data_IF_864146171543
#
_entry.id   IF_864146171543
#
_cell.length_a   1.000
_cell.length_b   1.000
_cell.length_c   1.000
_cell.angle_alpha   90.00
_cell.angle_beta   90.00
_cell.angle_gamma   90.00
#
_symmetry.space_group_name_H-M   'P 1'
#
loop_
_entity.id
_entity.type
_entity.pdbx_description
1 polymer ?
#
# COMPACT_ATOMS: atom_id res chain seq x y z
N UNK A 1 3.95 21.16 -3.03
CA UNK A 1 4.60 21.95 -4.03
C UNK A 1 3.55 20.88 -5.53
N UNK A 2 3.69 21.63 -6.02
CA UNK A 2 3.01 21.19 -7.33
C UNK A 2 2.94 19.70 -8.12
N UNK A 3 1.97 18.91 -8.00
CA UNK A 3 2.07 17.52 -8.79
C UNK A 3 2.08 17.60 -10.10
N UNK A 4 1.82 18.79 -10.86
CA UNK A 4 1.70 19.23 -12.47
C UNK A 4 2.59 19.17 -13.27
N UNK A 5 2.43 18.03 -14.21
CA UNK A 5 3.95 17.60 -14.97
C UNK A 5 4.90 16.66 -14.57
N UNK A 6 4.54 15.86 -13.23
CA UNK A 6 5.04 15.10 -12.51
C UNK A 6 4.87 13.84 -13.48
N UNK A 7 5.56 12.75 -13.23
CA UNK A 7 5.97 11.20 -13.06
C UNK A 7 5.92 10.53 -12.09
N UNK A 8 4.74 9.79 -12.08
CA UNK A 8 4.39 8.48 -10.92
C UNK A 8 4.92 7.29 -11.27
N UNK A 9 4.89 6.43 -10.86
CA UNK A 9 5.31 4.55 -10.82
C UNK A 9 4.45 4.24 -10.15
N UNK A 10 3.59 3.45 -9.87
CA UNK A 10 2.96 2.85 -8.87
C UNK A 10 2.85 1.29 -9.58
N UNK A 11 3.14 0.65 -8.52
CA UNK A 11 3.24 -0.95 -8.45
C UNK A 11 1.66 -1.12 -7.66
N UNK A 12 0.89 -2.33 -8.77
CA UNK A 12 0.04 -2.28 -8.25
C UNK A 12 -1.09 -2.30 -8.36
N UNK A 13 -1.37 -0.90 -9.55
CA UNK A 13 -2.18 0.17 -9.43
C UNK A 13 -3.29 -0.28 -10.36
N UNK A 14 -3.58 -1.80 -11.09
CA UNK A 14 -4.83 -1.79 -11.77
C UNK A 14 -5.99 -1.96 -11.47
N UNK A 15 -6.13 -1.85 -9.97
CA UNK A 15 -7.46 -1.20 -9.10
C UNK A 15 -6.71 -0.93 -7.76
N UNK A 16 -7.91 -0.75 -6.76
CA UNK A 16 -8.21 -0.61 -5.70
C UNK A 16 -7.37 0.86 -5.36
N UNK A 17 -6.42 0.35 -4.29
CA UNK A 17 -5.76 1.47 -3.71
C UNK A 17 -4.78 2.64 -4.94
N UNK A 18 -3.97 1.27 -5.40
CA UNK A 18 -3.04 1.63 -6.52
C UNK A 18 -3.50 2.81 -7.33
N UNK A 19 -4.84 1.99 -7.78
CA UNK A 19 -5.72 3.23 -8.73
C UNK A 19 -6.21 4.31 -8.46
N UNK A 20 -6.39 4.49 -7.27
CA UNK A 20 -7.01 5.79 -6.58
C UNK A 20 -6.10 6.52 -6.44
N UNK A 21 -4.72 6.41 -5.85
CA UNK A 21 -4.02 7.04 -6.33
C UNK A 21 -3.54 7.22 -7.34
N UNK A 22 -2.98 6.79 -8.17
CA UNK A 22 -3.27 6.54 -9.98
C UNK A 22 -4.49 8.20 -10.21
N UNK A 23 -5.56 7.94 -10.19
CA UNK A 23 -6.39 8.67 -10.41
C UNK A 23 -6.35 10.39 -9.52
N UNK A 24 -6.04 9.69 -8.49
CA UNK A 24 -5.73 11.62 -7.62
C UNK A 24 -4.74 12.18 -8.08
N UNK A 25 -3.93 11.48 -8.31
CA UNK A 25 -2.40 12.17 -9.30
C UNK A 25 -2.66 12.84 -10.49
N UNK A 26 -3.77 11.93 -11.40
CA UNK A 26 -4.19 12.35 -12.45
C UNK A 26 -4.62 14.02 -12.41
N UNK A 27 -5.64 13.73 -11.54
CA UNK A 27 -6.51 15.13 -11.19
C UNK A 27 -5.87 15.98 -11.00
N UNK A 28 -4.35 16.11 -10.28
CA UNK A 28 -3.46 17.16 -9.74
C UNK A 28 -2.19 17.13 -10.71
N UNK A 29 -2.78 16.39 -11.79
CA UNK A 29 -1.70 17.00 -13.59
C UNK A 29 -0.43 16.03 -12.83
N UNK A 30 -0.57 14.74 -12.65
CA UNK A 30 0.88 13.59 -12.61
C UNK A 30 0.54 13.09 -13.38
N UNK A 31 1.55 12.70 -14.04
CA UNK A 31 1.32 11.46 -15.39
C UNK A 31 1.66 9.65 -14.96
N UNK A 32 0.90 9.14 -14.60
CA UNK A 32 1.22 7.56 -14.04
C UNK A 32 1.18 6.42 -14.73
N UNK A 33 2.22 5.73 -14.64
CA UNK A 33 2.43 4.73 -15.17
C UNK A 33 2.05 3.40 -14.15
N UNK A 34 1.35 2.62 -14.42
CA UNK A 34 0.65 1.66 -14.12
C UNK A 34 1.57 0.60 -14.40
N UNK A 35 1.66 -0.10 -13.00
CA UNK A 35 2.61 -1.46 -13.20
C UNK A 35 2.37 -2.31 -12.54
N UNK A 36 1.48 -3.60 -13.08
CA UNK A 36 1.19 -4.57 -12.43
C UNK A 36 0.37 -5.97 -13.34
N UNK A 37 0.33 -6.97 -12.95
CA UNK A 37 0.05 -8.20 -13.78
C UNK A 37 -0.10 -8.35 -14.62
N UNK A 38 -1.70 -7.77 -14.49
CA UNK A 38 -3.07 -8.38 -14.89
C UNK A 38 -3.38 -7.28 -16.08
N UNK A 39 -2.80 -7.82 -16.91
CA UNK A 39 -2.69 -7.12 -18.40
C UNK A 39 -4.41 -7.80 -19.52
N UNK A 40 -4.53 -8.79 -19.48
CA UNK A 40 -6.16 -9.25 -20.08
C UNK A 40 -7.09 -9.48 -18.77
N UNK A 41 -8.32 -9.39 -19.04
CA UNK A 41 -9.73 -9.58 -17.91
C UNK A 41 -9.49 -10.77 -17.07
N UNK A 42 -9.38 -10.60 -15.87
CA UNK A 42 -9.84 -11.64 -15.13
C UNK A 42 -11.03 -12.02 -14.34
N UNK A 43 -11.46 -13.26 -14.55
CA UNK A 43 -12.93 -13.45 -14.19
C UNK A 43 -13.27 -13.52 -12.84
N UNK A 44 -12.32 -12.94 -12.14
CA UNK A 44 -12.60 -12.24 -10.01
C UNK A 44 -12.00 -11.00 -10.03
N UNK A 45 -11.66 -10.35 -10.88
CA UNK A 45 -10.96 -9.64 -10.62
C UNK A 45 -11.48 -8.49 -11.66
N UNK A 46 -11.99 -7.21 -11.51
CA UNK A 46 -11.79 -6.20 -12.08
C UNK A 46 -10.74 -5.42 -12.46
N UNK A 47 -10.86 -4.51 -13.81
CA UNK A 47 -9.86 -3.61 -14.58
C UNK A 47 -8.84 -4.53 -14.92
N UNK A 48 -7.90 -3.87 -15.75
CA UNK A 48 -6.36 -4.21 -15.87
C UNK A 48 -5.65 -3.22 -16.31
N UNK A 49 -3.78 -3.30 -16.01
CA UNK A 49 -3.47 -2.28 -16.30
C UNK A 49 -3.46 -1.08 -17.36
N UNK A 50 -4.57 -1.36 -18.79
CA UNK A 50 -4.97 -0.77 -19.99
C UNK A 50 -6.10 -0.06 -19.16
N UNK A 51 -7.42 -0.40 -18.79
CA UNK A 51 -8.38 0.17 -18.38
C UNK A 51 -7.59 1.56 -17.35
N UNK A 52 -6.86 1.03 -16.25
CA UNK A 52 -6.64 1.44 -15.26
C UNK A 52 -5.80 2.64 -15.89
N UNK A 53 -4.85 2.67 -16.98
CA UNK A 53 -4.04 3.60 -17.94
C UNK A 53 -5.06 4.87 -18.77
N UNK A 54 -6.34 3.97 -19.28
CA UNK A 54 -7.24 5.27 -20.37
C UNK A 54 -7.58 5.80 -18.62
N UNK A 55 -8.39 5.50 -17.91
CA UNK A 55 -8.91 5.95 -16.93
C UNK A 55 -8.53 7.43 -16.53
N UNK A 56 -7.24 6.67 -16.32
CA UNK A 56 -6.29 8.18 -15.79
C UNK A 56 -5.81 9.35 -16.85
N UNK A 57 -5.33 8.88 -18.11
CA UNK A 57 -5.47 9.59 -19.35
C UNK A 57 -6.81 10.36 -19.51
N UNK A 58 -8.35 10.16 -18.71
CA UNK A 58 -9.49 9.99 -19.50
C UNK A 58 -9.48 11.31 -18.11
N UNK A 59 -9.04 11.19 -17.07
CA UNK A 59 -8.90 12.24 -15.91
C UNK A 59 -8.24 13.07 -16.26
N UNK A 60 -7.13 13.45 -16.87
CA UNK A 60 -5.65 13.76 -17.10
C UNK A 60 -6.73 15.15 -18.40
N UNK A 61 -7.54 14.73 -19.36
CA UNK A 61 -8.34 15.37 -20.16
C UNK A 61 -9.15 16.25 -19.43
N UNK A 62 -10.29 15.28 -18.97
CA UNK A 62 -11.10 16.53 -17.91
C UNK A 62 -11.15 17.64 -16.83
N UNK A 63 -9.53 17.14 -16.35
CA UNK A 63 -9.53 18.45 -15.81
C UNK A 63 -8.44 18.96 -16.22
N UNK A 64 -8.10 19.41 -17.25
CA UNK A 64 -6.99 20.50 -18.25
C UNK A 64 -5.63 20.09 -17.74
N UNK A 65 -5.36 19.10 -17.40
CA UNK A 65 -3.96 19.00 -16.46
C UNK A 65 -2.96 18.44 -17.94
N UNK A 66 -3.26 17.28 -18.34
CA UNK A 66 -2.52 16.54 -19.08
C UNK A 66 -2.18 15.42 -19.09
N UNK A 67 -2.46 15.25 -17.57
CA UNK A 67 -1.76 13.58 -17.38
C UNK A 67 -2.23 12.57 -18.21
N UNK A 68 -1.19 11.48 -18.28
CA UNK A 68 -1.43 10.54 -19.07
C UNK A 68 -1.10 9.25 -18.36
N UNK A 69 -1.79 8.16 -18.18
CA UNK A 69 -1.45 6.96 -18.02
C UNK A 69 -0.81 5.93 -18.86
N UNK A 70 0.28 5.08 -18.59
CA UNK A 70 0.99 4.27 -19.24
C UNK A 70 0.73 2.92 -18.77
N UNK A 71 0.48 2.12 -19.53
CA UNK A 71 -0.08 0.77 -19.08
C UNK A 71 1.67 -0.03 -18.90
N UNK A 72 1.96 -0.84 -17.87
CA UNK A 72 3.11 -1.79 -18.07
C UNK A 72 2.71 -2.59 -17.32
N UNK A 73 2.69 -4.14 -18.35
CA UNK A 73 2.98 -5.64 -17.60
C UNK A 73 3.99 -5.94 -16.75
N UNK A 74 3.57 -6.05 -15.80
CA UNK A 74 5.02 -6.00 -14.81
C UNK A 74 4.29 -6.93 -13.85
N UNK A 75 5.68 -8.08 -13.62
CA UNK A 75 5.84 -8.91 -12.36
C UNK A 75 7.11 -8.21 -10.83
N UNK A 76 6.40 -7.69 -10.09
CA UNK A 76 7.36 -7.25 -9.12
C UNK A 76 8.61 -7.91 -8.74
N UNK A 77 8.46 -9.24 -8.62
CA UNK A 77 9.22 -10.34 -8.58
C UNK A 77 10.26 -10.56 -9.33
N UNK A 78 10.27 -9.89 -10.86
CA UNK A 78 11.14 -10.13 -11.85
C UNK A 78 12.22 -8.86 -12.12
N UNK A 79 13.33 -9.43 -11.85
CA UNK A 79 14.57 -8.17 -11.50
C UNK A 79 14.50 -7.48 -12.52
N UNK A 80 14.36 -7.96 -14.26
CA UNK A 80 14.62 -7.51 -15.49
C UNK A 80 12.89 -7.01 -16.17
N UNK A 81 12.05 -7.24 -15.24
CA UNK A 81 10.97 -6.55 -15.58
C UNK A 81 10.60 -5.44 -14.92
N UNK A 82 10.87 -5.31 -13.40
CA UNK A 82 11.34 -4.03 -12.61
C UNK A 82 12.12 -2.97 -13.43
N UNK A 83 13.16 -3.24 -13.77
CA UNK A 83 14.29 -2.07 -14.32
C UNK A 83 13.45 -1.91 -16.23
N UNK A 84 13.12 -2.88 -16.51
CA UNK A 84 12.62 -2.37 -18.27
C UNK A 84 11.27 -1.67 -17.81
N UNK A 85 10.43 -1.74 -16.87
CA UNK A 85 9.51 -1.04 -16.69
C UNK A 85 9.92 0.43 -16.27
N UNK A 86 10.69 0.82 -15.37
CA UNK A 86 11.29 1.67 -14.66
C UNK A 86 11.85 2.43 -16.36
N UNK A 87 12.59 2.44 -16.98
CA UNK A 87 13.40 2.72 -18.23
C UNK A 87 12.04 3.07 -18.97
N UNK A 88 10.80 1.94 -19.06
CA UNK A 88 9.98 2.18 -20.20
C UNK A 88 9.42 3.36 -19.72
N UNK A 89 9.38 4.05 -18.76
CA UNK A 89 8.51 5.01 -18.18
C UNK A 89 9.27 5.65 -17.69
N UNK A 90 10.71 6.27 -17.99
CA UNK A 90 11.40 7.42 -18.09
C UNK A 90 11.47 7.78 -19.70
N UNK A 91 11.59 6.36 -20.43
CA UNK A 91 11.23 6.49 -21.92
C UNK A 91 10.08 7.30 -22.48
N UNK A 92 8.86 7.26 -22.28
CA UNK A 92 7.82 7.47 -22.12
C UNK A 92 7.64 9.16 -21.66
N UNK A 93 8.32 9.38 -20.34
CA UNK A 93 7.41 10.23 -20.27
C UNK A 93 8.83 11.23 -19.87
N UNK A 94 9.61 10.84 -19.85
CA UNK A 94 11.09 12.20 -20.19
C UNK A 94 11.50 11.85 -18.94
N UNK A 95 11.34 10.88 -17.84
CA UNK A 95 11.71 11.47 -16.26
C UNK A 95 10.97 10.73 -15.65
N UNK A 96 11.58 10.51 -13.99
CA UNK A 96 10.86 10.01 -13.22
C UNK A 96 10.47 11.20 -11.49
N UNK A 97 9.66 11.12 -10.91
CA UNK A 97 9.47 11.74 -10.19
C UNK A 97 9.00 11.50 -8.68
N UNK A 98 7.94 9.92 -8.97
CA UNK A 98 7.47 9.80 -7.70
C UNK A 98 7.36 8.19 -7.85
N UNK A 99 7.88 7.35 -6.87
CA UNK A 99 7.86 5.82 -6.87
C UNK A 99 6.37 5.50 -5.54
N UNK A 100 5.31 4.48 -6.15
CA UNK A 100 4.56 4.49 -4.94
C UNK A 100 4.54 2.40 -4.97
N UNK A 101 5.29 2.21 -3.80
CA UNK A 101 5.19 0.78 -3.46
C UNK A 101 4.26 0.19 -2.60
N UNK A 102 2.78 -0.16 -3.62
CA UNK A 102 1.62 -0.29 -3.54
C UNK A 102 1.40 -1.80 -3.65
N UNK A 103 1.86 -2.86 -4.64
CA UNK A 103 2.05 -4.08 -4.72
C UNK A 103 2.09 -4.84 -2.95
N UNK A 104 1.01 -5.56 -2.86
CA UNK A 104 1.05 -6.58 -1.76
C UNK A 104 0.72 -7.54 -1.72
N UNK A 105 1.51 -8.72 -1.47
CA UNK A 105 0.77 -9.96 -1.12
C UNK A 105 0.29 -10.41 0.24
N UNK A 106 -1.01 -11.13 0.73
CA UNK A 106 -1.11 -11.52 1.88
C UNK A 106 -1.60 -12.93 2.35
N UNK A 107 -0.85 -13.56 3.31
CA UNK A 107 -1.26 -15.07 3.70
C UNK A 107 -1.46 -14.81 4.82
N UNK A 108 -2.06 -14.71 5.98
CA UNK A 108 -1.71 -14.70 7.85
C UNK A 108 -2.08 -16.30 7.99
N UNK A 109 -1.45 -17.17 7.22
CA UNK A 109 -1.28 -18.93 8.17
C UNK A 109 -0.44 -18.99 9.17
N UNK A 110 -0.56 -19.39 10.22
CA UNK A 110 0.37 -19.82 11.38
C UNK A 110 1.94 -20.48 10.79
N UNK A 111 2.85 -20.37 10.77
CA UNK A 111 4.44 -20.76 10.59
C UNK A 111 4.58 -21.95 10.72
N UNK A 112 3.36 -23.27 11.56
CA UNK A 112 3.57 -24.07 11.32
C UNK A 112 2.37 -24.44 9.75
N UNK A 113 1.33 -23.77 9.45
CA UNK A 113 0.54 -24.27 8.27
C UNK A 113 1.39 -23.28 6.82
N UNK A 114 2.41 -22.31 7.45
CA UNK A 114 2.50 -21.73 6.18
C UNK A 114 3.75 -22.59 4.88
N UNK A 115 3.52 -22.92 3.77
CA UNK A 115 4.46 -23.31 2.72
C UNK A 115 5.65 -22.48 2.60
N UNK A 116 6.60 -22.51 2.72
CA UNK A 116 8.06 -22.11 2.60
C UNK A 116 8.15 -21.13 1.43
N UNK A 117 7.49 -21.70 0.07
CA UNK A 117 7.33 -21.14 -1.53
C UNK A 117 5.86 -19.73 -1.11
N UNK A 118 5.12 -19.99 0.09
CA UNK A 118 4.03 -18.92 0.72
C UNK A 118 5.12 -17.53 1.41
N UNK A 119 6.07 -18.22 1.92
CA UNK A 119 6.86 -17.26 2.86
C UNK A 119 8.18 -16.91 1.99
N UNK A 120 8.74 -17.37 1.16
CA UNK A 120 9.96 -17.01 0.02
C UNK A 120 9.49 -17.07 -1.06
N UNK A 121 9.88 -16.22 -2.16
CA UNK A 121 10.77 -16.61 -2.91
C UNK A 121 12.02 -15.45 -3.69
N UNK A 122 13.18 -16.07 -3.10
CA UNK A 122 14.38 -15.10 -3.59
C UNK A 122 15.68 -16.38 -2.95
N UNK A 123 15.83 -17.31 -3.25
CA UNK A 123 17.37 -17.65 -3.76
C UNK A 123 17.01 -19.07 -4.70
N UNK A 124 17.58 -18.66 -5.98
CA UNK A 124 17.57 -19.72 -7.09
C UNK A 124 18.20 -19.11 -8.76
N UNK A 125 19.36 -18.73 -8.31
CA UNK A 125 20.60 -18.69 -9.15
C UNK A 125 21.32 -20.00 -9.14
N UNK A 126 21.16 -20.44 -8.53
CA UNK A 126 21.17 -22.35 -8.41
C UNK A 126 20.30 -23.36 -8.61
N UNK A 127 20.16 -23.53 -9.65
CA UNK A 127 19.92 -24.51 -9.91
C UNK A 127 20.91 -26.18 -9.70
N UNK A 128 21.20 -26.41 -8.63
CA UNK A 128 21.55 -27.42 -8.65
C UNK A 128 20.34 -28.38 -8.88
N UNK A 129 20.38 -29.32 -9.56
CA UNK A 129 19.74 -30.55 -10.06
C UNK A 129 19.78 -31.13 -8.61
N UNK A 130 18.28 -31.46 -7.71
CA UNK A 130 17.97 -32.83 -7.36
C UNK A 130 16.79 -32.51 -6.29
N UNK A 131 15.53 -32.56 -6.87
CA UNK A 131 14.32 -32.96 -6.26
C UNK A 131 13.34 -33.44 -7.09
N UNK A 132 13.35 -34.80 -7.25
CA UNK A 132 12.11 -34.86 -8.03
C UNK A 132 11.25 -35.30 -6.78
N UNK A 133 9.78 -35.63 -7.28
CA UNK A 133 8.61 -35.31 -6.49
C UNK A 133 8.15 -34.23 -5.57
N UNK A 134 7.92 -33.25 -5.88
CA UNK A 134 7.28 -32.41 -5.65
C UNK A 134 5.76 -32.54 -6.56
N UNK A 135 4.85 -32.67 -6.02
CA UNK A 135 3.49 -33.02 -6.74
C UNK A 135 2.65 -31.61 -6.92
N UNK A 136 2.44 -31.39 -7.89
CA UNK A 136 1.67 -29.81 -8.46
C UNK A 136 0.67 -29.86 -7.98
N UNK A 137 0.81 -29.41 -6.71
CA UNK A 137 -0.47 -28.66 -5.93
C UNK A 137 -1.12 -26.98 -6.68
N UNK A 138 -1.65 -27.42 -7.33
CA UNK A 138 -2.20 -25.54 -7.94
C UNK A 138 -2.85 -25.15 -7.00
N UNK A 139 -2.14 -24.88 -5.34
CA UNK A 139 -2.65 -23.59 -4.81
C UNK A 139 -1.70 -22.44 -5.17
N UNK A 140 -1.94 -21.60 -5.22
CA UNK A 140 -1.74 -20.23 -6.06
C UNK A 140 -0.83 -20.13 -4.83
N UNK A 141 0.36 -20.50 -4.17
CA UNK A 141 1.22 -20.01 -3.31
C UNK A 141 1.26 -18.37 -3.59
N UNK A 142 1.04 -17.38 -2.35
CA UNK A 142 1.01 -16.52 -2.30
C UNK A 142 2.75 -16.09 -1.66
N UNK A 143 3.49 -15.15 -2.48
CA UNK A 143 4.83 -15.41 -2.46
C UNK A 143 5.12 -13.88 -1.45
N UNK A 144 4.88 -13.39 0.00
CA UNK A 144 4.50 -12.70 0.13
C UNK A 144 6.00 -11.42 0.62
N UNK A 145 6.84 -12.18 0.67
CA UNK A 145 7.97 -11.31 0.95
C UNK A 145 8.86 -11.09 -0.30
N UNK A 146 8.76 -11.90 -1.42
CA UNK A 146 8.97 -11.31 -2.46
C UNK A 146 8.99 -9.93 -3.22
N UNK A 147 6.77 -10.16 -3.28
CA UNK A 147 6.25 -8.85 -3.39
C UNK A 147 6.48 -8.11 -2.79
N UNK A 148 6.39 -8.02 -1.40
CA UNK A 148 6.36 -6.67 -0.36
C UNK A 148 7.50 -5.90 -0.16
N UNK A 149 8.23 -6.76 0.50
CA UNK A 149 9.65 -6.30 0.63
C UNK A 149 10.84 -6.37 -0.11
N UNK A 150 11.40 -7.54 -0.86
CA UNK A 150 12.01 -7.38 -1.78
C UNK A 150 11.58 -6.60 -3.17
N UNK A 151 9.91 -6.73 -3.56
CA UNK A 151 9.99 -6.03 -4.54
C UNK A 151 9.82 -4.08 -4.34
N UNK A 152 9.75 -3.97 -3.28
CA UNK A 152 9.58 -2.19 -2.90
C UNK A 152 11.11 -2.22 -2.82
N UNK A 153 11.77 -3.26 -2.34
CA UNK A 153 13.31 -2.53 -2.69
C UNK A 153 13.58 -2.52 -3.90
N UNK A 154 13.59 -3.67 -5.10
CA UNK A 154 14.32 -3.54 -6.25
C UNK A 154 13.60 -2.57 -7.10
N UNK A 155 12.05 -1.94 -6.76
CA UNK A 155 11.77 -0.90 -7.59
C UNK A 155 12.29 0.67 -7.22
N UNK A 156 12.36 0.31 -5.65
CA UNK A 156 12.96 1.71 -5.28
C UNK A 156 14.57 1.58 -5.72
N UNK A 157 15.46 0.93 -6.44
CA UNK A 157 16.77 0.35 -6.07
C UNK A 157 16.81 1.24 -8.28
N UNK A 158 16.07 1.03 -9.19
CA UNK A 158 16.24 0.95 -10.13
C UNK A 158 15.28 2.54 -10.12
N UNK A 159 14.48 3.02 -9.78
CA UNK A 159 14.27 3.97 -9.84
C UNK A 159 14.96 4.95 -9.48
N UNK A 160 16.31 4.68 -8.41
CA UNK A 160 16.81 5.83 -7.54
C UNK A 160 18.01 6.47 -8.25
N UNK A 161 18.33 6.32 -9.54
CA UNK A 161 19.09 7.23 -10.57
C UNK A 161 18.40 8.52 -11.15
N UNK A 162 16.80 7.99 -11.43
CA UNK A 162 16.07 8.99 -11.80
C UNK A 162 15.48 9.91 -11.11
N UNK A 163 15.27 9.50 -9.55
CA UNK A 163 15.05 10.48 -8.70
C UNK A 163 16.08 11.06 -7.91
N UNK A 164 17.12 10.64 -8.18
CA UNK A 164 18.31 11.61 -7.69
C UNK A 164 18.23 12.67 -9.02
N UNK A 165 18.15 12.00 -10.23
CA UNK A 165 18.11 13.10 -11.51
C UNK A 165 16.86 14.14 -11.21
N UNK A 166 16.17 13.98 -11.06
CA UNK A 166 14.60 14.79 -10.60
C UNK A 166 14.96 15.93 -9.16
N UNK A 167 15.53 14.68 -8.41
CA UNK A 167 15.95 15.84 -7.27
C UNK A 167 17.10 17.14 -7.87
N UNK A 168 18.08 16.48 -8.64
CA UNK A 168 18.82 17.55 -8.97
C UNK A 168 17.98 18.92 -9.92
N UNK A 169 17.48 18.63 -10.35
CA UNK A 169 16.36 19.25 -10.91
C UNK A 169 15.79 20.06 -10.53
N UNK A 170 15.19 19.89 -9.11
CA UNK A 170 14.22 20.36 -8.04
C UNK A 170 12.73 19.65 -8.48
N UNK A 171 13.04 19.00 -8.81
CA UNK A 171 11.31 18.32 -8.89
C UNK A 171 10.69 17.65 -7.96
N UNK A 172 10.84 17.87 -6.40
CA UNK A 172 10.60 17.50 -5.66
C UNK A 172 10.35 15.68 -5.48
N UNK A 173 11.53 14.88 -5.51
CA UNK A 173 10.78 13.60 -6.10
C UNK A 173 10.29 12.58 -4.38
N UNK A 174 9.90 11.74 -4.73
CA UNK A 174 9.15 10.97 -3.49
C UNK A 174 9.24 9.29 -3.67
N UNK A 175 9.62 9.40 -2.64
CA UNK A 175 9.21 7.30 -2.35
C UNK A 175 8.17 6.82 -1.27
N UNK A 176 6.98 6.44 -1.49
CA UNK A 176 5.60 6.46 -1.03
C UNK A 176 5.42 5.31 -0.58
N UNK A 177 5.42 4.61 0.57
CA UNK A 177 5.44 3.00 0.63
C UNK A 177 4.21 2.97 1.19
N UNK A 178 3.13 1.89 0.86
CA UNK A 178 2.19 1.19 1.64
C UNK A 178 2.60 0.48 2.59
N UNK A 179 3.00 0.57 3.81
CA UNK A 179 3.41 -0.11 5.03
C UNK A 179 3.05 0.66 6.53
N UNK A 180 2.63 -0.46 7.88
CA UNK A 180 2.44 -0.17 9.02
C UNK A 180 3.58 0.84 9.87
N UNK A 181 3.64 1.48 10.18
CA UNK A 181 4.39 1.89 11.20
C UNK A 181 5.58 1.41 11.92
N UNK A 182 6.37 1.85 12.37
CA UNK A 182 7.65 1.62 12.78
C UNK A 182 7.66 2.08 14.41
N UNK A 183 6.89 2.18 15.16
CA UNK A 183 6.85 2.76 16.45
C UNK A 183 6.34 1.52 17.63
N UNK A 184 7.01 1.85 18.84
CA UNK A 184 7.21 1.51 20.06
C UNK A 184 5.80 0.92 20.54
N UNK A 185 5.06 1.62 20.32
CA UNK A 185 3.62 1.61 20.82
C UNK A 185 3.50 0.22 20.27
N UNK A 186 3.65 0.21 18.70
CA UNK A 186 2.70 -1.51 18.52
C UNK A 186 2.44 -2.83 19.61
N UNK A 187 3.42 -2.48 20.28
CA UNK A 187 3.76 -3.60 21.19
C UNK A 187 2.00 -3.85 21.81
N UNK A 188 1.57 -2.34 22.31
CA UNK A 188 0.59 -2.58 22.71
C UNK A 188 -0.84 -2.29 22.11
N UNK A 189 -1.35 -2.99 21.42
CA UNK A 189 -2.26 -3.37 20.83
C UNK A 189 -3.46 -4.45 21.17
N UNK A 190 -4.58 -3.78 21.76
CA UNK A 190 -5.74 -5.55 21.86
C UNK A 190 -6.32 -5.72 20.41
N UNK A 191 -6.83 -6.57 20.72
CA UNK A 191 -7.56 -7.97 19.78
C UNK A 191 -8.34 -6.87 18.36
N UNK A 192 -8.49 -6.93 17.39
CA UNK A 192 -9.31 -6.22 16.61
C UNK A 192 -10.26 -7.27 16.74
N UNK A 193 -10.88 -8.32 16.50
CA UNK A 193 -12.02 -9.31 16.77
C UNK A 193 -12.23 -9.53 18.22
N UNK A 194 -13.21 -9.32 19.46
CA UNK A 194 -13.61 -9.37 20.23
C UNK A 194 -13.17 -11.15 20.70
N UNK A 195 -13.00 -11.67 20.90
CA UNK A 195 -12.75 -13.30 20.95
C UNK A 195 -12.77 -14.37 20.62
N UNK A 196 -11.91 -14.33 19.28
CA UNK A 196 -11.97 -15.58 18.48
C UNK A 196 -10.99 -15.59 17.56
N UNK A 197 -9.76 -16.18 17.87
CA UNK A 197 -8.59 -16.44 17.16
C UNK A 197 -9.08 -17.89 16.47
N UNK A 198 -8.94 -18.57 15.32
CA UNK A 198 -8.81 -19.69 15.01
C UNK A 198 -7.77 -20.40 15.36
N UNK A 199 -7.92 -21.51 16.14
CA UNK A 199 -7.71 -22.70 16.58
C UNK A 199 -6.27 -22.90 17.35
N UNK A 200 -5.62 -21.91 17.70
CA UNK A 200 -4.15 -22.03 18.32
C UNK A 200 -4.06 -20.85 19.71
N UNK A 201 -4.69 -20.16 20.02
CA UNK A 201 -4.53 -19.48 20.92
C UNK A 201 -5.88 -18.97 22.11
N UNK A 202 -5.56 -19.53 23.51
CA UNK A 202 -6.75 -19.41 24.80
C UNK A 202 -7.15 -18.16 24.08
N UNK A 203 -8.64 -18.21 24.77
CA UNK A 203 -9.22 -16.75 25.41
C UNK A 203 -8.50 -15.73 25.13
N UNK A 204 -8.39 -14.70 24.44
CA UNK A 204 -7.52 -13.55 24.97
C UNK A 204 -9.09 -12.83 25.77
N UNK A 205 -8.52 -12.31 27.17
CA UNK A 205 -9.24 -11.05 27.55
C UNK A 205 -9.04 -10.03 27.66
N UNK A 206 -10.73 -9.35 27.48
CA UNK A 206 -10.25 -7.79 27.12
C UNK A 206 -8.81 -7.21 28.20
N UNK A 207 -8.20 -6.46 27.46
CA UNK A 207 -7.11 -6.13 28.40
C UNK A 207 -5.36 -6.96 28.19
N UNK A 208 -5.31 -8.38 27.75
CA UNK A 208 -4.00 -8.48 27.11
C UNK A 208 -3.56 -7.77 25.71
N UNK A 209 -3.01 -7.09 26.58
CA UNK A 209 -1.87 -6.18 25.54
C UNK A 209 -0.42 -7.04 25.50
N UNK A 210 -0.25 -6.92 24.05
CA UNK A 210 0.60 -8.07 23.78
C UNK A 210 0.66 -9.86 23.32
N UNK A 211 0.92 -10.08 21.98
CA UNK A 211 0.79 -9.48 21.07
C UNK A 211 -0.60 -10.00 20.00
N UNK A 212 -1.39 -9.80 20.09
CA UNK A 212 -2.73 -10.16 19.98
C UNK A 212 -3.08 -10.06 18.13
N UNK A 213 -2.49 -9.24 17.65
CA UNK A 213 -2.34 -8.92 16.30
C UNK A 213 -1.83 -9.44 15.72
N UNK A 214 -0.10 -9.42 16.22
CA UNK A 214 0.69 -10.41 15.36
C UNK A 214 0.40 -11.85 15.70
N UNK A 215 -0.60 -12.40 16.52
CA UNK A 215 -0.61 -13.49 16.34
C UNK A 215 -1.88 -13.81 15.26
N UNK A 216 -2.66 -13.08 14.85
CA UNK A 216 -3.49 -12.80 13.57
C UNK A 216 -3.00 -12.70 12.59
N UNK A 217 -1.89 -12.03 12.24
CA UNK A 217 -0.81 -11.84 10.80
C UNK A 217 -0.66 -13.00 10.86
N UNK A 218 0.28 -14.00 11.56
CA UNK A 218 1.55 -14.43 11.61
C UNK A 218 3.14 -14.04 10.87
N UNK A 219 4.00 -14.44 11.45
CA UNK A 219 5.08 -14.17 11.02
C UNK A 219 5.41 -13.91 9.66
N UNK A 220 5.03 -14.37 8.65
CA UNK A 220 5.30 -14.28 7.72
C UNK A 220 4.91 -13.36 6.79
N UNK A 221 3.55 -13.06 7.03
CA UNK A 221 3.15 -11.65 6.36
C UNK A 221 3.56 -10.50 7.61
N UNK A 222 3.83 -10.53 8.70
CA UNK A 222 4.02 -9.99 9.26
C UNK A 222 6.03 -9.39 9.17
N UNK A 223 6.60 -9.86 8.88
CA UNK A 223 8.19 -10.00 8.21
C UNK A 223 7.92 -9.55 6.62
N UNK A 224 7.03 -9.63 6.21
CA UNK A 224 6.76 -8.59 4.53
C UNK A 224 6.19 -7.66 4.93
N UNK A 225 5.16 -7.27 5.68
CA UNK A 225 4.52 -5.54 5.47
C UNK A 225 6.04 -5.05 6.50
N UNK A 226 6.93 -5.77 7.67
CA UNK A 226 7.86 -4.70 8.26
C UNK A 226 9.11 -4.52 7.80
N UNK A 227 9.16 -5.36 6.30
CA UNK A 227 10.26 -5.47 5.59
C UNK A 227 9.86 -4.12 4.67
N UNK A 228 9.01 -3.80 4.16
CA UNK A 228 8.55 -2.58 3.49
C UNK A 228 8.90 -1.54 4.45
N UNK A 229 8.50 -1.71 5.27
CA UNK A 229 8.85 -0.03 6.54
C UNK A 229 10.13 0.09 7.06
N UNK A 230 11.15 -1.36 6.98
CA UNK A 230 12.33 -1.16 7.15
C UNK A 230 13.55 -0.74 6.00
N UNK A 231 12.61 -1.21 4.97
CA UNK A 231 13.33 -0.56 3.81
C UNK A 231 12.76 0.92 3.14
N UNK A 232 11.97 1.64 3.38
CA UNK A 232 11.20 3.10 3.85
C UNK A 232 12.40 3.84 4.87
N UNK A 233 12.15 3.27 6.04
CA UNK A 233 13.36 4.02 6.97
C UNK A 233 15.03 4.17 6.65
N UNK A 234 15.39 2.98 5.92
CA UNK A 234 16.71 3.19 5.82
C UNK A 234 16.58 3.87 4.12
N UNK A 235 15.99 3.70 3.51
CA UNK A 235 16.37 4.89 2.35
C UNK A 235 15.86 6.33 2.44
N UNK A 236 14.92 6.52 3.85
CA UNK A 236 14.75 7.67 3.70
C UNK A 236 16.29 8.16 4.45
N UNK A 237 17.05 7.77 5.44
CA UNK A 237 18.07 8.08 5.91
C UNK A 237 19.29 8.25 4.78
N UNK A 238 19.68 6.96 3.78
CA UNK A 238 20.18 7.27 2.81
C UNK A 238 20.41 8.51 1.71
N UNK A 239 18.83 8.83 1.86
CA UNK A 239 18.54 10.51 0.73
C UNK A 239 18.25 11.01 1.46
N UNK A 240 18.24 11.16 2.92
CA UNK A 240 17.98 12.43 3.65
C UNK A 240 18.32 13.75 2.43
N UNK A 241 17.47 14.52 2.73
CA UNK A 241 17.34 15.91 1.71
C UNK A 241 17.23 16.23 0.42
N UNK A 242 17.10 14.98 -0.36
CA UNK A 242 17.20 15.04 -1.53
C UNK A 242 15.66 14.07 -1.89
N UNK A 243 15.17 13.32 -1.45
CA UNK A 243 13.84 12.40 -1.93
C UNK A 243 13.33 12.46 -0.63
N UNK A 244 12.07 12.99 -0.78
CA UNK A 244 11.13 12.49 0.40
C UNK A 244 10.74 10.79 0.68
N UNK A 245 11.17 10.21 1.63
CA UNK A 245 10.81 8.83 1.71
C UNK A 245 9.79 8.34 2.85
N UNK A 246 8.65 8.12 2.79
CA UNK A 246 7.58 7.80 3.78
C UNK A 246 7.18 6.88 3.83
N UNK A 247 6.40 6.19 4.79
CA UNK A 247 5.53 5.45 4.50
C UNK A 247 3.56 5.91 4.54
N UNK A 248 2.96 5.24 4.62
CA UNK A 248 1.54 5.58 4.73
C UNK A 248 0.53 4.04 4.93
N UNK A 249 -0.56 4.11 5.98
CA UNK A 249 -0.94 3.29 6.57
C UNK A 249 -2.69 3.61 6.70
N UNK A 250 -3.22 2.93 6.17
CA UNK A 250 -4.98 3.39 6.73
C UNK A 250 -5.10 3.45 8.28
N UNK A 251 -5.63 3.79 8.71
CA UNK A 251 -6.56 3.81 10.24
C UNK A 251 -7.53 3.16 10.28
N UNK A 252 -8.50 2.47 9.22
CA UNK A 252 -9.77 1.71 8.67
C UNK A 252 -9.38 0.63 7.68
N UNK A 253 -9.83 -0.52 7.98
CA UNK A 253 -9.95 -1.68 6.49
C UNK A 253 -10.58 -0.80 5.37
N UNK A 254 -10.38 -1.09 4.15
CA UNK A 254 -10.00 -0.17 2.72
C UNK A 254 -11.23 -1.56 2.00
N UNK A 255 -12.31 -1.29 1.49
CA UNK A 255 -13.00 -1.87 0.91
C UNK A 255 -11.99 -1.53 -0.50
N UNK A 256 -11.51 -2.97 -0.58
CA UNK A 256 -10.94 -3.57 -2.01
C UNK A 256 -11.39 -4.46 -2.27
N UNK A 257 -10.99 -4.69 -3.79
CA UNK A 257 -11.88 -6.57 -4.31
C UNK A 257 -10.93 -7.68 -3.62
N UNK A 258 -9.54 -7.19 -3.04
CA UNK A 258 -9.33 -8.16 -2.20
C UNK A 258 -9.56 -8.53 -1.04
N UNK A 259 -10.24 -7.45 0.33
CA UNK A 259 -11.02 -7.54 1.06
C UNK A 259 -11.97 -8.48 0.94
N UNK A 260 -13.04 -8.09 -0.01
CA UNK A 260 -14.23 -8.44 -0.56
C UNK A 260 -13.98 -10.41 -0.51
N UNK A 261 -12.57 -10.70 -1.14
CA UNK A 261 -12.09 -12.07 -1.19
C UNK A 261 -12.06 -12.50 0.18
N UNK A 262 -11.60 -11.83 1.32
CA UNK A 262 -11.12 -12.12 2.63
C UNK A 262 -12.45 -12.27 3.27
N UNK A 263 -13.49 -11.13 3.36
CA UNK A 263 -14.53 -11.48 3.80
C UNK A 263 -15.47 -12.51 3.46
N UNK A 264 -15.80 -12.82 2.02
CA UNK A 264 -16.48 -13.70 2.13
C UNK A 264 -16.45 -15.22 2.57
N UNK A 265 -15.08 -15.63 3.40
CA UNK A 265 -15.28 -16.51 4.06
C UNK A 265 -15.45 -16.30 5.76
N UNK A 266 -16.36 -15.20 6.29
CA UNK A 266 -16.41 -15.32 7.16
C UNK A 266 -17.95 -14.26 7.48
N UNK A 267 -18.70 -13.92 6.80
CA UNK A 267 -20.01 -13.43 6.66
C UNK A 267 -20.64 -13.14 5.46
N UNK A 268 -21.55 -12.15 5.55
CA UNK A 268 -22.12 -11.60 4.13
C UNK A 268 -21.18 -10.57 3.95
N UNK A 269 -20.92 -10.24 2.74
CA UNK A 269 -19.82 -9.12 2.39
C UNK A 269 -20.00 -8.01 2.24
N UNK A 270 -21.43 -7.75 2.07
CA UNK A 270 -22.04 -6.69 1.77
C UNK A 270 -22.36 -5.97 3.54
N UNK A 271 -22.87 -6.40 4.36
CA UNK A 271 -22.60 -5.76 5.93
C UNK A 271 -21.19 -5.90 6.66
N UNK A 272 -20.19 -6.27 6.00
CA UNK A 272 -18.91 -5.63 5.99
C UNK A 272 -18.28 -4.84 5.70
N UNK A 273 -18.95 -4.46 4.38
CA UNK A 273 -18.41 -3.51 3.40
C UNK A 273 -18.68 -1.94 4.28
N UNK A 274 -19.90 -2.27 4.66
CA UNK A 274 -20.34 -1.11 5.38
C UNK A 274 -19.77 -0.17 6.52
N UNK A 275 -18.56 -1.04 7.00
CA UNK A 275 -17.93 -0.78 8.53
C UNK A 275 -16.17 -0.74 7.48
N UNK A 276 -16.53 -0.31 6.33
CA UNK A 276 -14.56 -0.05 5.68
C UNK A 276 -15.06 1.53 5.04
N UNK A 277 -13.64 1.79 5.09
CA UNK A 277 -13.70 2.52 4.10
C UNK A 277 -13.08 2.54 2.41
N UNK A 278 -13.04 3.79 1.71
CA UNK A 278 -13.09 3.58 0.28
C UNK A 278 -11.19 3.84 0.27
N UNK A 279 -10.89 3.23 -1.21
CA UNK A 279 -9.24 3.46 -1.06
C UNK A 279 -9.43 5.02 -1.34
N UNK A 280 -10.47 5.61 -1.28
CA UNK A 280 -9.93 7.50 -1.68
C UNK A 280 -9.59 8.17 -0.51
N UNK A 281 -9.76 7.31 0.71
CA UNK A 281 -9.23 8.37 1.57
C UNK A 281 -7.47 8.29 1.66
N UNK A 282 -6.98 7.03 1.95
CA UNK A 282 -5.93 6.88 1.19
C UNK A 282 -4.81 7.58 0.21
N UNK A 283 -5.43 7.37 -0.85
CA UNK A 283 -5.49 8.06 -2.39
C UNK A 283 -4.97 9.82 -1.62
N UNK A 284 -6.02 10.03 -1.18
CA UNK A 284 -6.28 11.69 -0.74
C UNK A 284 -4.89 12.27 0.36
N UNK A 285 -4.87 11.17 1.59
CA UNK A 285 -3.81 11.22 1.91
C UNK A 285 -2.29 11.01 1.78
N UNK A 286 -2.27 9.79 0.59
CA UNK A 286 -1.49 9.94 -0.06
C UNK A 286 -0.50 10.79 -1.07
N UNK A 287 -1.40 11.30 -1.64
CA UNK A 287 -1.32 12.42 -2.82
C UNK A 287 -0.53 13.71 -1.95
N UNK A 288 -1.24 14.13 -0.99
CA UNK A 288 -0.84 14.98 -0.68
C UNK A 288 0.34 14.89 0.62
N UNK A 289 0.65 13.65 0.63
CA UNK A 289 2.32 13.58 1.41
C UNK A 289 3.48 13.95 -0.02
N UNK A 290 2.81 13.57 -1.14
CA UNK A 290 3.72 13.73 -2.39
C UNK A 290 3.95 15.26 -2.66
N UNK A 291 3.12 15.74 -2.05
CA UNK A 291 2.78 17.08 -2.20
C UNK A 291 3.66 17.94 -1.31
N UNK A 292 4.17 17.18 -0.29
CA UNK A 292 5.19 17.83 1.01
C UNK A 292 6.71 18.11 0.04
N UNK A 293 7.25 19.56 1.06
CA UNK A 293 8.92 19.47 0.59
C UNK A 293 9.68 18.25 1.07
N UNK A 294 10.21 17.22 0.34
CA UNK A 294 10.60 15.98 0.17
C UNK A 294 12.22 16.30 0.80
N UNK A 295 12.54 17.24 0.91
CA UNK A 295 13.69 17.73 1.55
C UNK A 295 13.54 17.55 2.76
N UNK A 296 12.65 17.99 3.59
CA UNK A 296 11.84 17.77 4.71
C UNK A 296 11.04 17.06 5.47
N UNK A 297 10.12 16.40 4.86
CA UNK A 297 9.42 16.04 4.68
C UNK A 297 9.46 14.25 4.42
N UNK A 298 10.84 13.59 5.34
CA UNK A 298 10.57 12.25 4.95
C UNK A 298 11.19 11.89 6.35
N UNK A 299 10.97 10.53 6.21
CA UNK A 299 11.20 9.48 7.62
C UNK A 299 9.79 9.35 8.41
N UNK A 300 8.39 9.78 7.94
CA UNK A 300 7.29 9.87 8.55
C UNK A 300 6.65 8.51 7.89
N UNK A 301 5.95 8.13 9.46
CA UNK A 301 4.90 6.83 9.13
C UNK A 301 3.91 7.42 9.46
N UNK A 302 3.12 7.58 8.57
CA UNK A 302 1.74 8.46 8.17
C UNK A 302 0.63 7.61 8.37
N UNK A 303 -0.66 8.15 9.13
CA UNK A 303 -2.03 7.51 9.25
C UNK A 303 -3.10 8.39 8.75
N UNK A 304 -3.67 8.19 7.44
CA UNK A 304 -4.32 8.65 6.42
C UNK A 304 -5.41 9.71 7.63
N UNK A 305 -6.04 9.03 8.19
CA UNK A 305 -7.40 10.38 9.36
C UNK A 305 -6.31 11.02 9.80
N UNK A 306 -5.78 10.82 10.63
CA UNK A 306 -4.66 11.58 11.46
C UNK A 306 -4.29 13.04 10.76
N UNK A 307 -3.51 11.91 9.33
CA UNK A 307 -2.97 13.44 9.01
C UNK A 307 -3.49 14.07 7.81
N UNK A 308 -4.65 13.95 7.83
CA UNK A 308 -5.72 14.82 6.50
C UNK A 308 -6.47 15.83 8.13
N UNK A 309 -6.52 15.31 9.22
CA UNK A 309 -7.44 15.86 9.94
C UNK A 309 -6.11 17.12 10.16
N UNK A 310 -4.81 16.69 10.88
CA UNK A 310 -3.80 17.34 11.64
C UNK A 310 -3.03 18.52 10.82
N UNK A 311 -3.04 18.08 9.73
CA UNK A 311 -2.33 18.78 8.34
C UNK A 311 -3.34 19.65 7.82
N UNK A 312 -4.23 19.18 7.34
CA UNK A 312 -5.52 19.83 6.18
C UNK A 312 -6.71 19.68 7.25
N UNK A 313 -6.90 20.16 7.93
CA UNK A 313 -8.03 20.63 8.64
C UNK A 313 -9.81 19.83 8.44
N UNK A 314 -9.38 18.22 7.96
CA UNK A 314 -10.40 17.45 7.16
C UNK A 314 -11.56 17.69 8.30
N UNK A 315 -12.59 18.19 8.38
CA UNK A 315 -13.77 18.10 9.20
C UNK A 315 -14.12 16.23 9.34
N UNK A 316 -14.89 15.84 10.23
CA UNK A 316 -15.73 14.65 10.82
C UNK A 316 -17.16 14.81 9.46
N UNK A 317 -17.03 15.69 8.89
CA UNK A 317 -18.02 15.64 7.58
C UNK A 317 -17.01 15.37 6.38
N UNK A 318 -15.45 15.74 5.91
CA UNK A 318 -15.14 15.69 5.17
C UNK A 318 -14.45 14.24 5.14
N UNK A 319 -13.96 13.29 6.58
CA UNK A 319 -13.63 12.25 6.59
C UNK A 319 -14.72 11.37 6.12
N UNK A 320 -16.04 11.60 6.78
CA UNK A 320 -17.31 10.69 6.48
C UNK A 320 -17.86 10.27 5.07
N UNK A 321 -17.42 11.55 4.03
CA UNK A 321 -17.49 11.25 2.45
C UNK A 321 -16.95 9.67 1.89
N UNK A 322 -15.51 9.12 2.61
CA UNK A 322 -14.77 8.04 2.85
C UNK A 322 -15.84 6.88 3.31
N UNK A 323 -16.55 6.79 3.89
CA UNK A 323 -17.87 5.79 4.17
C UNK A 323 -18.46 4.85 3.57
N UNK A 324 -17.76 3.49 3.65
CA UNK A 324 -18.54 2.97 2.23
C UNK A 324 -19.85 3.07 2.60
N UNK A 325 -20.05 2.43 3.98
CA UNK A 325 -22.02 2.70 4.71
C UNK A 325 -22.52 3.47 3.89
N UNK A 326 -21.64 5.04 3.58
CA UNK A 326 -22.24 5.85 3.73
C UNK A 326 -22.13 7.38 4.54
N UNK A 327 -22.36 8.72 4.31
CA UNK A 327 -21.96 9.57 5.00
C UNK A 327 -22.17 9.90 6.56
N UNK A 328 -23.67 8.90 7.05
CA UNK A 328 -24.32 8.78 8.29
C UNK A 328 -23.53 7.95 8.83
N UNK A 329 -22.47 6.86 8.51
CA UNK A 329 -21.86 5.80 9.51
C UNK A 329 -21.11 6.58 10.63
N UNK A 330 -21.73 6.12 11.43
CA UNK A 330 -20.56 6.75 12.61
C UNK A 330 -19.39 6.48 12.65
N UNK A 331 -18.43 7.12 12.90
CA UNK A 331 -16.70 6.94 12.41
C UNK A 331 -16.09 6.01 13.50
N UNK A 332 -16.80 5.83 14.27
CA UNK A 332 -16.55 4.91 15.83
C UNK A 332 -17.25 3.57 15.45
N UNK A 333 -17.94 3.18 14.18
CA UNK A 333 -18.61 2.07 13.96
C UNK A 333 -17.77 1.71 12.71
N UNK A 334 -16.84 1.81 12.56
CA UNK A 334 -15.93 1.42 11.02
C UNK A 334 -14.57 0.58 12.01
N UNK A 335 -14.23 -0.54 11.02
CA UNK A 335 -13.29 -1.50 11.71
C UNK A 335 -11.67 -0.93 11.35
N UNK A 336 -10.80 -1.02 12.33
CA UNK A 336 -9.61 -0.62 12.09
C UNK A 336 -8.70 -1.48 11.24
N UNK A 337 -7.95 -0.96 11.34
CA UNK A 337 -6.95 -2.21 10.30
C UNK A 337 -5.60 -2.86 11.27
N UNK A 338 -5.17 -3.26 10.35
CA UNK A 338 -4.35 -4.11 11.32
C UNK A 338 -2.87 -3.35 11.74
N UNK A 339 -1.97 -3.51 12.63
CA UNK A 339 -0.87 -3.14 13.25
C UNK A 339 -1.22 -1.31 13.47
N UNK A 340 -2.31 -1.17 14.53
CA UNK A 340 -3.37 0.29 14.99
C UNK A 340 -3.16 0.14 16.45
N UNK A 341 -1.90 0.34 17.02
CA UNK A 341 -1.40 0.86 18.33
C UNK A 341 -2.31 1.62 19.38
N UNK A 342 -2.29 1.47 20.44
CA UNK A 342 -3.27 2.61 21.78
C UNK A 342 -2.85 3.73 21.35
N UNK A 343 -1.42 4.28 21.13
CA UNK A 343 -1.08 5.45 20.79
C UNK A 343 -1.60 6.03 19.35
N UNK A 344 -1.55 5.39 18.85
CA UNK A 344 -2.56 5.71 17.22
C UNK A 344 -4.24 5.93 17.80
N UNK A 345 -4.72 5.21 18.32
CA UNK A 345 -5.83 5.47 18.97
C UNK A 345 -6.07 6.84 19.68
N UNK A 346 -5.28 6.91 20.60
CA UNK A 346 -5.10 8.05 20.97
C UNK A 346 -5.08 9.52 20.56
N UNK A 347 -4.11 9.27 19.46
CA UNK A 347 -4.13 10.52 18.14
C UNK A 347 -4.85 10.54 17.55
N UNK A 348 -5.76 9.25 16.80
CA UNK A 348 -7.05 9.88 16.21
C UNK A 348 -8.42 10.43 17.10
N UNK A 349 -8.06 10.17 18.90
CA UNK A 349 -9.10 10.83 19.45
C UNK A 349 -8.83 12.43 19.82
N UNK A 350 -7.68 12.31 20.14
CA UNK A 350 -7.23 13.99 20.32
C UNK A 350 -6.91 14.55 18.71
N UNK A 351 -7.36 13.94 17.55
CA UNK A 351 -7.19 14.71 15.96
C UNK A 351 -8.94 14.88 15.43
N UNK A 352 -9.83 14.15 16.38
CA UNK A 352 -11.30 14.48 16.12
C UNK A 352 -11.35 15.19 17.25
N UNK A 353 -11.03 15.17 18.39
CA UNK A 353 -11.37 16.95 19.53
C UNK A 353 -10.98 17.79 19.47
N UNK A 354 -9.80 17.83 18.17
CA UNK A 354 -9.77 19.05 18.24
C UNK A 354 -10.15 20.10 16.80
N UNK A 355 -11.25 19.50 16.68
CA UNK A 355 -11.90 20.47 15.44
C UNK A 355 -13.19 20.97 15.97
#
# INVERSE_FOLDING_TARGET
MSLKGRVAFITGASRGIGLELGLELARRGASVAVAAKTSDPHPKLPGTIHTAAEEISVLGEQNGTGAKGLAIQMDVRNENAVESAIERTVQEFGGLDIVINNASAISMKPTLNASVKSYDLMVSSTRHQTVKHARADNSVDLLQNSINARGSWLVSRFALPHLLDSASKSRNPHILTLSPPLNYGMLDSPSLLGGRSHGLTKKVSPGDVWPSQYAQTASAYTIAKFGMSLNTLALAAELRGNVGVNALWPYTLIGTSAMKIVAAGSGTVEEAEKKWRSPDIVAEAGVRILEEDGTKFTSQWVIDEIYLRRQHGFSDADIAKFSMGGPDTPLEALEEDLYISQQLREDLRAARAGQ
#
